data_IF_092003555002
#
_entry.id   IF_092003555002
#
_cell.length_a   1.000
_cell.length_b   1.000
_cell.length_c   1.000
_cell.angle_alpha   90.00
_cell.angle_beta   90.00
_cell.angle_gamma   90.00
#
_symmetry.space_group_name_H-M   'P 1'
#
loop_
_entity.id
_entity.type
_entity.pdbx_description
1 polymer ?
#
# COMPACT_ATOMS: atom_id res chain seq x y z
N UNK A 1 1.70 5.87 15.05
CA UNK A 1 2.15 6.84 13.74
C UNK A 1 1.49 6.76 12.94
N UNK A 2 1.34 5.31 12.53
CA UNK A 2 0.43 4.81 11.17
C UNK A 2 -0.83 5.13 11.01
N UNK A 3 -1.54 5.29 12.29
CA UNK A 3 -2.75 5.40 12.59
C UNK A 3 -2.90 7.22 12.59
N UNK A 4 -2.29 7.78 13.05
CA UNK A 4 -2.02 9.29 13.14
C UNK A 4 -2.01 9.86 11.58
N UNK A 5 -1.22 9.32 11.18
CA UNK A 5 -0.84 9.56 9.31
C UNK A 5 -2.34 9.48 8.85
N UNK A 6 -2.93 8.05 8.70
CA UNK A 6 -4.44 7.86 8.40
C UNK A 6 -5.26 9.24 9.10
N UNK A 7 -5.26 9.40 9.89
CA UNK A 7 -6.61 10.07 10.46
C UNK A 7 -5.67 11.60 9.96
N UNK A 8 -4.79 12.30 9.59
CA UNK A 8 -3.75 13.23 9.19
C UNK A 8 -4.73 13.36 7.60
N UNK A 9 -4.47 12.33 6.78
CA UNK A 9 -4.78 12.37 5.42
C UNK A 9 -6.24 12.40 5.08
N UNK A 10 -7.00 11.48 5.86
CA UNK A 10 -8.64 11.78 6.35
C UNK A 10 -8.71 12.81 6.85
N UNK A 11 -8.70 13.50 7.17
CA UNK A 11 -8.68 15.38 7.62
C UNK A 11 -8.32 15.94 6.59
N UNK A 12 -7.20 15.78 5.83
CA UNK A 12 -6.61 16.74 4.83
C UNK A 12 -7.58 16.95 3.31
N UNK A 13 -7.83 18.02 3.11
CA UNK A 13 -8.38 18.61 1.76
C UNK A 13 -7.44 18.77 0.64
N UNK A 14 -6.51 18.91 1.30
CA UNK A 14 -5.26 19.18 0.07
C UNK A 14 -5.46 18.12 -0.82
N UNK A 15 -4.84 18.16 -2.58
CA UNK A 15 -4.43 17.28 -2.86
C UNK A 15 -3.49 16.10 -2.05
N UNK A 16 -3.11 14.85 -2.78
CA UNK A 16 -2.62 13.50 -1.57
C UNK A 16 -2.45 12.44 -2.60
N UNK A 17 -0.46 12.87 -2.44
CA UNK A 17 -0.26 11.56 -3.69
C UNK A 17 0.96 10.74 -2.78
N UNK A 18 0.83 9.31 -2.95
CA UNK A 18 1.42 8.51 -2.27
C UNK A 18 2.31 7.87 -3.17
N UNK A 19 3.60 7.99 -3.10
CA UNK A 19 4.50 7.41 -3.76
C UNK A 19 5.09 6.14 -3.07
N UNK A 20 5.01 5.08 -3.40
CA UNK A 20 5.07 3.41 -2.74
C UNK A 20 6.99 3.37 -3.80
N UNK A 21 7.41 3.34 -3.10
CA UNK A 21 8.83 2.92 -3.23
C UNK A 21 9.68 2.17 -2.72
N UNK A 22 9.09 1.66 -1.83
CA UNK A 22 9.62 0.58 -0.72
C UNK A 22 8.27 -0.93 -0.39
N UNK A 23 8.32 -0.62 1.12
CA UNK A 23 7.17 -1.94 1.43
C UNK A 23 6.14 -1.16 2.06
N UNK A 24 5.37 -1.10 1.35
CA UNK A 24 4.14 -0.46 2.48
C UNK A 24 3.19 -1.82 2.54
N UNK A 25 3.51 -2.06 3.84
CA UNK A 25 2.78 -3.65 4.91
C UNK A 25 2.10 -3.06 5.86
N UNK A 26 0.97 -3.88 5.61
CA UNK A 26 0.28 -3.95 7.12
C UNK A 26 -0.32 -2.11 7.62
N UNK A 27 0.12 -1.25 8.92
CA UNK A 27 -0.19 -0.62 9.04
C UNK A 27 0.31 0.79 8.07
N UNK A 28 1.10 0.73 7.14
CA UNK A 28 2.23 1.49 6.37
C UNK A 28 0.52 1.42 5.17
N UNK A 29 0.68 0.40 4.51
CA UNK A 29 -0.36 0.72 3.81
C UNK A 29 -1.79 1.15 3.99
N UNK A 30 -2.20 0.57 5.32
CA UNK A 30 -3.64 1.10 5.61
C UNK A 30 -3.70 3.22 5.72
N UNK A 31 -2.37 3.36 6.14
CA UNK A 31 -1.99 4.76 6.03
C UNK A 31 -1.96 5.50 4.68
N UNK A 32 -1.29 4.96 3.50
CA UNK A 32 -1.25 5.24 2.40
C UNK A 32 -2.55 4.76 1.68
N UNK A 33 -3.67 3.98 1.82
CA UNK A 33 -4.78 4.06 1.02
C UNK A 33 -5.64 5.11 1.28
N UNK A 34 -5.27 5.96 1.90
CA UNK A 34 -6.37 7.47 2.47
C UNK A 34 -5.57 8.43 1.56
N UNK A 35 -4.83 8.37 0.84
CA UNK A 35 -4.14 9.62 -0.46
C UNK A 35 -4.94 9.57 -1.48
N UNK A 36 -5.43 10.32 -2.41
CA UNK A 36 -6.18 10.82 -3.50
C UNK A 36 -5.50 9.59 -4.84
N UNK A 37 -4.12 9.62 -4.72
CA UNK A 37 -3.61 9.31 -5.65
C UNK A 37 -2.56 8.04 -5.17
N UNK A 38 -2.17 6.81 -5.58
CA UNK A 38 -1.12 6.15 -5.07
C UNK A 38 -0.31 5.56 -6.44
N UNK A 39 0.93 5.32 -6.05
CA UNK A 39 1.84 5.71 -7.50
C UNK A 39 2.62 4.40 -7.03
N UNK A 40 3.24 3.60 -7.08
CA UNK A 40 3.48 2.21 -7.20
C UNK A 40 4.65 2.44 -8.18
N UNK A 41 6.28 2.02 -7.42
CA UNK A 41 7.03 2.01 -8.13
C UNK A 41 7.55 0.79 -8.01
N UNK A 42 7.83 0.32 -9.43
CA UNK A 42 8.62 -1.17 -9.58
C UNK A 42 9.78 -1.88 -8.86
N UNK A 43 9.30 -2.63 -8.44
CA UNK A 43 9.75 -3.08 -7.30
C UNK A 43 9.70 -2.99 -5.61
N UNK A 44 8.52 -2.64 -5.47
CA UNK A 44 8.09 -2.15 -4.32
C UNK A 44 6.99 -3.05 -3.74
N UNK A 45 6.81 -3.38 -2.01
CA UNK A 45 5.90 -4.79 -2.37
C UNK A 45 4.32 -3.66 -1.35
N UNK A 46 3.44 -4.23 -1.40
CA UNK A 46 1.88 -3.61 -1.47
C UNK A 46 1.48 -4.55 -0.74
N UNK A 47 1.11 -4.60 0.30
CA UNK A 47 0.56 -5.80 1.00
C UNK A 47 -0.44 -5.25 2.30
N UNK A 48 -1.96 -6.30 2.44
CA UNK A 48 -2.35 -5.46 3.69
C UNK A 48 -1.75 -6.21 4.75
N UNK A 49 -1.19 -7.53 4.74
CA UNK A 49 -0.37 -8.50 5.71
C UNK A 49 0.92 -8.47 5.51
N UNK A 50 2.11 -8.66 6.27
CA UNK A 50 3.25 -9.58 6.05
C UNK A 50 3.16 -10.50 5.64
N UNK A 51 3.55 -10.71 4.63
CA UNK A 51 4.29 -11.58 3.16
C UNK A 51 3.98 -13.00 3.81
N UNK A 52 4.79 -13.43 4.60
CA UNK A 52 5.29 -14.58 5.88
C UNK A 52 3.98 -14.62 6.81
N UNK A 53 3.28 -13.80 7.11
CA UNK A 53 1.68 -14.14 7.99
C UNK A 53 1.13 -14.53 6.94
N UNK A 54 0.80 -13.90 6.20
CA UNK A 54 -0.22 -14.50 4.85
C UNK A 54 -0.07 -15.93 4.21
N UNK A 55 1.24 -16.59 4.14
CA UNK A 55 1.65 -17.49 3.31
C UNK A 55 1.12 -18.35 4.47
N UNK A 56 1.44 -18.63 6.27
CA UNK A 56 1.23 -19.12 7.32
C UNK A 56 -0.04 -18.91 7.26
N UNK A 57 -1.23 -18.50 6.91
CA UNK A 57 -2.76 -18.67 6.44
C UNK A 57 -3.05 -19.49 5.25
N UNK A 58 -2.70 -19.01 4.49
CA UNK A 58 -3.49 -19.36 3.29
C UNK A 58 -2.87 -20.73 2.40
N UNK A 59 -1.45 -21.05 2.67
CA UNK A 59 -0.71 -22.04 2.51
C UNK A 59 -0.51 -23.28 3.83
N UNK A 60 -1.26 -23.29 4.84
CA UNK A 60 -1.06 -23.74 6.18
C UNK A 60 -0.62 -25.36 6.29
N UNK A 61 -1.14 -26.03 5.23
CA UNK A 61 -1.43 -27.32 5.02
C UNK A 61 -0.18 -27.82 4.88
N UNK A 62 -0.07 -27.06 3.29
CA UNK A 62 1.48 -27.24 2.52
C UNK A 62 3.11 -26.77 3.36
N UNK A 63 2.84 -25.54 4.50
CA UNK A 63 3.77 -25.13 4.77
C UNK A 63 3.93 -26.25 6.04
N UNK A 64 3.66 -27.00 6.92
CA UNK A 64 2.87 -28.11 7.97
C UNK A 64 3.79 -29.46 7.69
N UNK A 65 3.45 -29.83 6.46
CA UNK A 65 3.63 -30.94 5.46
C UNK A 65 5.11 -31.31 5.11
N UNK A 66 5.52 -29.74 5.24
CA UNK A 66 7.20 -29.96 4.80
C UNK A 66 8.31 -29.98 5.45
N UNK A 67 9.25 -30.98 5.58
CA UNK A 67 10.29 -31.11 6.73
C UNK A 67 11.37 -29.78 7.14
N UNK A 68 10.91 -28.79 6.23
CA UNK A 68 11.40 -27.53 6.40
C UNK A 68 10.37 -26.23 6.47
N UNK A 69 9.95 -25.91 8.09
CA UNK A 69 8.78 -24.92 8.00
C UNK A 69 9.04 -23.53 7.78
N UNK A 70 10.31 -23.27 8.18
CA UNK A 70 11.25 -21.70 7.94
C UNK A 70 11.71 -21.82 6.59
N UNK A 71 12.10 -22.89 5.72
CA UNK A 71 12.00 -22.85 4.05
C UNK A 71 11.56 -22.41 3.46
N UNK A 72 10.62 -23.05 3.84
CA UNK A 72 8.68 -23.62 3.04
C UNK A 72 8.18 -22.15 3.34
N UNK A 73 8.40 -21.50 4.45
CA UNK A 73 7.50 -20.32 4.57
C UNK A 73 8.05 -19.03 3.46
N UNK A 74 9.69 -19.41 3.69
CA UNK A 74 10.61 -18.48 3.06
C UNK A 74 10.06 -18.42 1.73
N UNK A 75 10.03 -19.53 0.86
CA UNK A 75 9.61 -19.80 -0.30
C UNK A 75 8.29 -19.29 -0.83
N UNK A 76 7.21 -20.13 -0.34
CA UNK A 76 6.10 -19.32 -0.13
C UNK A 76 5.93 -18.19 -0.58
N UNK A 77 6.37 -17.20 0.70
CA UNK A 77 6.54 -15.56 0.74
C UNK A 77 7.03 -14.89 -0.53
N UNK A 78 8.51 -15.52 -0.50
CA UNK A 78 8.76 -15.04 -2.25
C UNK A 78 8.18 -14.97 -2.76
N UNK A 79 6.83 -16.18 -3.43
CA UNK A 79 6.56 -16.69 -4.32
C UNK A 79 5.14 -15.59 -4.10
N UNK A 80 5.11 -15.44 -3.19
CA UNK A 80 3.44 -15.06 -2.89
C UNK A 80 4.00 -13.38 -3.00
N UNK A 81 4.71 -12.96 -2.64
CA UNK A 81 5.45 -11.18 -2.86
C UNK A 81 5.58 -11.09 -4.34
N UNK A 82 6.06 -11.96 -5.28
CA UNK A 82 6.15 -11.87 -7.07
C UNK A 82 5.12 -11.60 -7.72
N UNK A 83 4.16 -12.69 -6.83
CA UNK A 83 2.73 -13.29 -7.79
C UNK A 83 1.49 -11.71 -7.46
N UNK A 84 1.57 -11.48 -6.14
CA UNK A 84 0.22 -10.48 -5.45
C UNK A 84 0.62 -9.64 -5.00
N UNK A 85 1.67 -9.41 -4.87
CA UNK A 85 2.28 -7.97 -3.84
C UNK A 85 3.03 -7.02 -4.45
N UNK A 86 3.62 -7.43 -6.33
CA UNK A 86 4.04 -6.50 -7.30
C UNK A 86 3.43 -5.39 -7.50
N UNK A 87 4.20 -3.86 -7.71
CA UNK A 87 3.77 -2.61 -8.31
C UNK A 87 2.17 -3.01 -9.25
N UNK A 88 2.37 -4.54 -10.40
CA UNK A 88 1.25 -4.39 -11.12
C UNK A 88 0.23 -5.19 -10.69
N UNK A 89 0.27 -6.46 -9.53
CA UNK A 89 -0.66 -6.57 -9.02
C UNK A 89 -1.33 -5.94 -7.84
N UNK A 90 -0.34 -4.55 -7.65
CA UNK A 90 -1.13 -4.15 -6.76
C UNK A 90 -2.52 -3.12 -7.86
N UNK A 91 -2.22 -2.57 -8.49
CA UNK A 91 -2.52 -2.02 -9.93
C UNK A 91 -3.83 -2.75 -10.21
N UNK A 92 -3.73 -3.97 -10.35
CA UNK A 92 -4.70 -4.87 -10.97
C UNK A 92 -6.02 -4.74 -9.44
N UNK A 93 -5.55 -5.31 -8.28
CA UNK A 93 -5.91 -5.05 -7.56
C UNK A 93 -6.87 -3.74 -6.56
N UNK A 94 -6.37 -2.80 -7.62
CA UNK A 94 -7.18 -1.31 -7.15
C UNK A 94 -5.94 -0.87 -5.56
N UNK A 95 -5.33 -1.72 -5.70
CA UNK A 95 -4.45 -0.94 -4.23
C UNK A 95 -3.93 0.14 -4.56
N UNK A 96 -3.20 -0.01 -5.80
CA UNK A 96 -2.31 1.30 -6.43
C UNK A 96 -3.26 1.56 -7.68
N UNK A 97 -3.25 3.25 -8.04
CA UNK A 97 -3.90 3.68 -8.88
C UNK A 97 -2.56 3.68 -10.13
N UNK A 98 -1.47 3.66 -10.39
CA UNK A 98 -0.58 3.26 -11.33
C UNK A 98 0.67 2.75 -10.91
N UNK A 99 1.15 2.06 -12.12
CA UNK A 99 2.93 1.43 -11.50
C UNK A 99 3.71 2.25 -12.38
N UNK A 100 4.84 2.72 -12.16
CA UNK A 100 5.90 3.23 -12.91
C UNK A 100 7.32 2.87 -12.77
N UNK A 101 8.31 2.84 -13.76
CA UNK A 101 9.69 2.75 -13.60
C UNK A 101 10.01 3.77 -12.30
N UNK A 102 11.16 3.68 -11.66
CA UNK A 102 11.96 4.39 -11.13
C UNK A 102 12.22 5.80 -11.14
N UNK A 103 12.73 5.61 -12.78
CA UNK A 103 13.38 6.51 -13.76
C UNK A 103 12.11 7.70 -13.35
N UNK A 104 10.93 6.86 -13.67
CA UNK A 104 9.78 8.26 -14.18
C UNK A 104 8.81 8.47 -12.60
N UNK A 105 9.07 7.97 -11.44
CA UNK A 105 8.45 8.36 -10.68
C UNK A 105 8.31 9.64 -10.22
N UNK A 106 9.23 10.86 -10.80
CA UNK A 106 8.93 12.12 -10.29
C UNK A 106 8.09 12.19 -11.84
N UNK A 107 7.93 12.08 -12.67
CA UNK A 107 7.12 12.43 -13.71
C UNK A 107 5.74 11.94 -13.15
N UNK A 108 5.30 10.60 -12.76
CA UNK A 108 4.02 10.30 -12.19
C UNK A 108 3.45 11.03 -11.29
N UNK A 109 4.24 11.20 -10.50
CA UNK A 109 3.90 12.33 -9.16
C UNK A 109 3.28 13.56 -9.60
N UNK A 110 4.54 14.50 -10.44
CA UNK A 110 3.48 15.75 -11.35
C UNK A 110 2.52 15.53 -11.68
N UNK A 111 2.37 14.38 -12.62
CA UNK A 111 1.12 14.09 -13.51
C UNK A 111 -0.29 13.67 -12.51
N UNK A 112 0.34 13.22 -11.46
CA UNK A 112 -0.83 12.88 -10.78
C UNK A 112 -1.03 14.14 -9.60
N UNK A 113 -0.64 15.01 -9.60
CA UNK A 113 -0.86 16.40 -8.88
C UNK A 113 -1.89 16.98 -10.01
N UNK A 114 -1.07 17.44 -11.30
CA UNK A 114 -1.84 17.69 -12.24
C UNK A 114 -3.40 17.14 -12.45
N UNK A 115 -3.26 16.02 -12.26
CA UNK A 115 -5.09 15.78 -12.22
C UNK A 115 -5.58 15.92 -11.16
N UNK A 116 -5.17 16.22 -9.84
CA UNK A 116 -5.44 16.72 -9.09
C UNK A 116 -5.72 18.20 -8.68
N UNK A 117 -5.11 19.24 -9.47
CA UNK A 117 -4.81 20.58 -9.67
C UNK A 117 -6.43 21.24 -9.10
N UNK A 118 -7.60 20.39 -9.73
CA UNK A 118 -8.74 20.91 -9.40
C UNK A 118 -9.72 20.30 -8.22
N UNK A 119 -9.11 19.56 -7.61
CA UNK A 119 -9.63 18.82 -6.37
C UNK A 119 -10.29 20.36 -5.35
N UNK A 120 -11.34 19.96 -5.12
CA UNK A 120 -11.86 20.93 -4.55
C UNK A 120 -12.79 19.74 -3.14
N UNK A 121 -12.36 19.70 -1.85
CA UNK A 121 -13.18 19.01 -1.17
C UNK A 121 -13.74 20.10 0.02
N UNK A 122 -15.35 19.95 0.17
CA UNK A 122 -15.47 20.76 1.26
C UNK A 122 -15.39 20.23 2.49
N UNK A 123 -15.52 20.24 3.47
CA UNK A 123 -15.92 19.19 4.96
C UNK A 123 -16.66 20.09 5.86
N UNK A 124 -17.89 18.76 6.04
CA UNK A 124 -18.63 19.85 7.31
C UNK A 124 -17.90 20.05 8.41
N UNK A 125 -18.13 21.31 8.72
CA UNK A 125 -17.34 21.75 10.60
C UNK A 125 -17.80 20.87 11.42
N UNK A 126 -16.60 20.40 12.35
CA UNK A 126 -16.30 19.25 12.83
C UNK A 126 -15.97 19.75 14.33
N UNK A 127 -16.96 19.76 15.59
CA UNK A 127 -16.66 20.15 16.50
C UNK A 127 -15.70 19.15 17.79
N UNK A 128 -15.83 18.38 17.17
CA UNK A 128 -14.90 17.19 17.63
C UNK A 128 -14.28 16.01 16.85
N UNK A 129 -12.99 15.92 17.01
CA UNK A 129 -12.36 14.81 16.07
C UNK A 129 -12.35 13.49 17.14
N UNK A 130 -12.71 12.28 16.36
CA UNK A 130 -12.24 10.94 16.92
C UNK A 130 -10.94 10.45 15.79
N UNK A 131 -9.77 10.84 16.88
CA UNK A 131 -8.53 10.59 16.86
C UNK A 131 -8.42 8.99 16.69
N UNK A 132 -7.47 8.27 15.99
CA UNK A 132 -7.02 7.30 16.94
C UNK A 132 -5.92 7.05 17.52
N UNK A 133 -5.45 6.79 18.77
CA UNK A 133 -4.96 6.56 19.62
C UNK A 133 -3.45 6.00 19.27
#
# INVERSE_FOLDING_TARGET
EAARLAATYADATTAKVALIAGKAVGPVYTALAAADRRVAVQGCTVAPLAPEAAVTVLYKDEIFASDNIVNATKAKAAAYVAEVCSADAAVAAGAADMACEAANARASVVAAFELLSTKRAARLPKKHGNMAL
#
